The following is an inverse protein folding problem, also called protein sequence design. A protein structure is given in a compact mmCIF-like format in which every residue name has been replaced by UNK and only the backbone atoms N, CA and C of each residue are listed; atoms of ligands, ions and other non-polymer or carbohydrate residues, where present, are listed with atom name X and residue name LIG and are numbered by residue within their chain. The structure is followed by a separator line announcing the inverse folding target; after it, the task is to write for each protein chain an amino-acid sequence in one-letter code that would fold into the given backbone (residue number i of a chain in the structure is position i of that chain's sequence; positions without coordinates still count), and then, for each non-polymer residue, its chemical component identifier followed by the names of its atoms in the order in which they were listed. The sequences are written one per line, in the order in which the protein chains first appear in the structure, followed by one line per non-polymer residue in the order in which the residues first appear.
data_IF_631584140277
#
_entry.id   IF_631584140277
#
_cell.length_a   1.000
_cell.length_b   1.000
_cell.length_c   1.000
_cell.angle_alpha   90.00
_cell.angle_beta   90.00
_cell.angle_gamma   90.00
#
_symmetry.space_group_name_H-M   'P 1'
#
loop_
_entity.id
_entity.type
_entity.pdbx_description
1 polymer ?
#
# COMPACT_ATOMS: atom_id res chain seq x y z
N UNK A 1 24.96 -23.52 28.38
CA UNK A 1 25.15 -22.90 26.74
C UNK A 1 24.31 -23.22 25.76
N UNK A 2 23.86 -22.28 24.71
CA UNK A 2 23.25 -22.71 23.51
C UNK A 2 24.30 -22.76 22.49
N UNK A 3 23.75 -23.97 21.58
CA UNK A 3 24.55 -23.91 20.52
C UNK A 3 24.31 -23.20 19.33
N UNK A 4 24.37 -22.48 18.29
CA UNK A 4 23.58 -21.91 17.29
C UNK A 4 24.40 -22.17 16.24
N UNK A 5 23.81 -22.74 14.79
CA UNK A 5 24.59 -23.21 13.71
C UNK A 5 24.29 -21.97 13.19
N UNK A 6 25.81 -21.63 12.54
CA UNK A 6 26.25 -19.97 12.20
C UNK A 6 26.71 -20.53 11.06
N UNK A 7 26.65 -19.75 9.26
CA UNK A 7 27.31 -19.29 8.29
C UNK A 7 28.91 -19.49 8.65
N UNK A 8 28.97 -17.98 9.73
CA UNK A 8 30.44 -17.40 10.05
C UNK A 8 30.37 -17.53 11.86
N UNK A 9 31.24 -18.49 12.11
CA UNK A 9 31.30 -19.14 13.13
C UNK A 9 32.26 -18.06 14.47
N UNK A 10 33.00 -17.51 13.15
CA UNK A 10 34.50 -16.32 13.75
C UNK A 10 33.10 -14.79 14.26
N UNK A 11 32.36 -14.78 13.95
CA UNK A 11 31.40 -13.63 14.38
C UNK A 11 30.88 -13.16 15.74
N UNK A 12 32.46 -12.69 16.67
CA UNK A 12 32.14 -12.65 17.71
C UNK A 12 31.47 -11.42 18.34
N UNK A 13 31.12 -10.51 17.87
CA UNK A 13 30.33 -9.49 18.45
C UNK A 13 29.32 -10.15 17.90
N UNK A 14 28.14 -11.22 17.41
CA UNK A 14 26.88 -11.59 16.83
C UNK A 14 27.26 -12.61 18.17
N UNK A 15 28.18 -13.33 18.73
CA UNK A 15 28.09 -14.21 19.74
C UNK A 15 27.66 -13.69 21.19
N UNK A 16 28.37 -12.52 21.46
CA UNK A 16 28.59 -11.56 22.55
C UNK A 16 27.06 -11.13 22.56
N UNK A 17 26.33 -10.29 21.66
CA UNK A 17 24.90 -10.18 21.76
C UNK A 17 24.03 -10.89 22.27
N UNK A 18 24.38 -12.04 21.08
CA UNK A 18 23.08 -13.27 21.34
C UNK A 18 23.38 -13.55 23.06
N UNK A 19 24.67 -13.77 23.23
CA UNK A 19 24.85 -14.26 24.52
C UNK A 19 23.99 -13.68 25.82
N UNK A 20 24.29 -12.31 25.64
CA UNK A 20 23.73 -10.90 26.37
C UNK A 20 22.14 -11.32 26.68
N UNK A 21 21.45 -11.51 25.45
CA UNK A 21 20.49 -11.23 24.91
C UNK A 21 19.63 -12.36 25.85
N UNK A 22 19.96 -14.02 25.12
CA UNK A 22 19.96 -14.99 26.06
C UNK A 22 19.98 -15.21 27.35
N UNK A 23 21.18 -14.43 27.90
CA UNK A 23 21.36 -14.73 29.22
C UNK A 23 22.03 -15.76 29.44
N UNK A 24 22.29 -16.70 28.33
CA UNK A 24 23.58 -17.44 28.37
C UNK A 24 24.58 -17.40 27.71
N UNK A 25 25.41 -18.28 27.76
CA UNK A 25 26.74 -18.67 27.22
C UNK A 25 26.39 -19.09 25.98
N UNK A 26 26.40 -18.94 24.76
CA UNK A 26 26.49 -18.96 23.33
C UNK A 26 27.65 -19.90 23.02
N UNK A 27 27.71 -20.44 22.02
CA UNK A 27 28.53 -21.68 20.60
C UNK A 27 27.93 -21.45 19.85
N UNK A 28 28.91 -20.86 18.62
CA UNK A 28 28.74 -20.96 17.19
C UNK A 28 29.18 -22.30 16.82
N UNK A 29 28.40 -22.53 16.07
CA UNK A 29 28.81 -24.12 15.16
C UNK A 29 28.78 -24.02 13.66
N UNK A 30 29.68 -23.99 12.91
CA UNK A 30 29.93 -23.91 11.67
C UNK A 30 28.83 -24.56 10.65
N UNK A 31 27.80 -24.04 9.99
CA UNK A 31 27.20 -24.70 8.92
C UNK A 31 27.02 -24.45 7.85
N UNK A 32 26.89 -25.21 6.71
CA UNK A 32 27.28 -24.98 5.05
C UNK A 32 26.12 -23.61 5.22
N UNK A 33 26.13 -22.66 4.70
CA UNK A 33 25.05 -21.50 4.05
C UNK A 33 24.26 -22.21 3.54
N UNK A 34 24.07 -23.36 2.48
CA UNK A 34 22.96 -23.88 2.06
C UNK A 34 22.09 -24.95 2.44
N UNK A 35 22.91 -25.35 3.66
CA UNK A 35 21.88 -26.27 4.73
C UNK A 35 21.34 -25.77 5.58
N UNK A 36 21.70 -24.54 6.17
CA UNK A 36 21.15 -23.04 7.12
C UNK A 36 19.99 -22.90 6.80
N UNK A 37 20.60 -22.57 5.49
CA UNK A 37 18.96 -21.91 4.68
C UNK A 37 17.91 -22.74 4.77
N UNK A 38 18.14 -24.03 4.04
CA UNK A 38 17.13 -25.21 4.06
C UNK A 38 16.64 -25.42 5.32
N UNK A 39 17.49 -25.41 6.32
CA UNK A 39 16.91 -26.22 7.52
C UNK A 39 16.12 -25.27 8.43
N UNK A 40 16.55 -23.66 8.31
CA UNK A 40 15.62 -22.72 8.72
C UNK A 40 14.13 -22.63 8.11
N UNK A 41 14.36 -22.87 6.72
CA UNK A 41 12.61 -23.33 5.85
C UNK A 41 12.10 -24.51 6.16
N UNK A 42 12.51 -25.62 6.70
CA UNK A 42 12.05 -26.99 7.06
C UNK A 42 11.15 -26.37 8.47
N UNK A 43 12.18 -25.58 9.35
CA UNK A 43 11.73 -24.97 10.96
C UNK A 43 10.79 -24.36 10.64
N UNK A 44 10.62 -23.45 10.04
CA UNK A 44 9.76 -21.92 9.76
C UNK A 44 9.34 -22.44 8.76
N UNK A 45 8.03 -23.55 8.23
CA UNK A 45 7.60 -23.77 7.32
C UNK A 45 6.36 -23.03 7.05
N UNK A 46 5.57 -22.58 6.33
CA UNK A 46 4.35 -21.51 6.21
C UNK A 46 3.10 -22.77 7.02
N UNK A 47 3.57 -23.51 6.84
CA UNK A 47 2.29 -24.61 7.33
C UNK A 47 1.33 -23.87 8.59
N UNK A 48 2.95 -23.86 9.99
CA UNK A 48 2.91 -23.61 11.13
C UNK A 48 2.50 -22.30 10.83
N UNK A 49 2.50 -21.32 10.10
CA UNK A 49 2.04 -19.89 9.91
C UNK A 49 0.76 -20.09 10.03
N UNK A 50 0.02 -21.02 9.34
CA UNK A 50 -1.64 -20.72 8.82
C UNK A 50 -1.77 -21.34 10.73
N UNK A 51 -1.68 -22.11 11.54
CA UNK A 51 -1.93 -22.09 12.88
C UNK A 51 -1.68 -21.02 13.76
N UNK A 52 -0.54 -20.54 13.50
CA UNK A 52 0.15 -19.22 14.52
C UNK A 52 -0.90 -18.15 13.93
N UNK A 53 -1.25 -17.80 12.64
CA UNK A 53 -2.42 -16.48 12.44
C UNK A 53 -3.46 -17.30 12.74
N UNK A 54 -4.19 -18.39 12.61
CA UNK A 54 -5.34 -18.82 13.02
C UNK A 54 -5.69 -19.10 14.52
N UNK A 55 -4.36 -19.18 15.34
CA UNK A 55 -3.90 -19.13 16.55
C UNK A 55 -4.29 -18.01 17.79
N UNK A 56 -2.92 -16.68 16.85
CA UNK A 56 -2.32 -15.91 17.22
C UNK A 56 -3.82 -14.09 17.62
N UNK A 57 -5.06 -14.61 16.78
CA UNK A 57 -5.90 -14.07 16.74
C UNK A 57 -6.98 -13.55 17.33
N UNK A 58 -6.20 -12.67 18.55
CA UNK A 58 -7.50 -12.04 19.54
C UNK A 58 -8.23 -11.44 18.57
N UNK A 59 -9.24 -10.75 19.28
CA UNK A 59 -10.81 -10.94 18.42
C UNK A 59 -10.95 -9.20 17.72
N UNK A 60 -9.71 -8.56 17.38
CA UNK A 60 -9.51 -6.93 16.85
C UNK A 60 -8.85 -7.17 15.58
N UNK A 61 -8.65 -7.98 14.46
CA UNK A 61 -8.73 -7.86 13.40
C UNK A 61 -10.07 -8.05 12.39
N UNK A 62 -10.57 -6.82 12.35
CA UNK A 62 -11.88 -7.03 11.31
C UNK A 62 -11.70 -6.27 10.05
N UNK A 63 -11.49 -6.95 8.87
CA UNK A 63 -11.77 -6.40 7.87
C UNK A 63 -12.66 -6.22 7.70
N UNK A 64 -13.36 -4.84 7.51
CA UNK A 64 -14.63 -4.14 7.24
C UNK A 64 -14.47 -3.70 5.42
N UNK A 65 -15.55 -3.76 4.72
CA UNK A 65 -16.35 -3.65 3.86
C UNK A 65 -16.99 -2.11 3.97
N UNK A 66 -16.35 -1.25 4.20
CA UNK A 66 -16.85 0.35 4.02
C UNK A 66 -18.01 0.58 3.31
N UNK A 67 -19.23 0.52 3.95
CA UNK A 67 -20.75 0.92 3.07
C UNK A 67 -21.13 -0.51 2.59
N UNK A 68 -22.39 -0.84 2.77
CA UNK A 68 -23.54 -1.46 2.78
C UNK A 68 -23.60 -2.73 3.43
N UNK A 69 -24.42 -2.89 4.67
CA UNK A 69 -24.03 -4.47 5.30
C UNK A 69 -25.01 -5.24 4.45
N UNK A 70 -25.87 -4.76 3.41
CA UNK A 70 -26.86 -5.97 2.41
C UNK A 70 -26.19 -6.99 1.71
N UNK A 71 -24.64 -6.23 0.95
CA UNK A 71 -24.04 -7.04 0.25
C UNK A 71 -23.21 -7.85 1.07
N UNK A 72 -22.92 -7.41 2.00
CA UNK A 72 -22.13 -8.90 3.14
C UNK A 72 -23.03 -9.90 3.20
N UNK A 73 -24.62 -9.32 3.43
CA UNK A 73 -25.17 -10.59 3.79
C UNK A 73 -25.47 -11.79 2.79
N UNK A 74 -25.47 -10.75 1.35
CA UNK A 74 -25.51 -11.59 -0.01
C UNK A 74 -23.97 -12.47 -0.60
N UNK A 75 -23.18 -11.83 0.07
CA UNK A 75 -21.27 -12.55 -0.04
C UNK A 75 -20.90 -13.18 0.80
N UNK A 76 -21.87 -13.49 2.01
CA UNK A 76 -22.12 -14.50 3.45
C UNK A 76 -22.42 -16.20 2.91
N UNK A 77 -22.95 -16.03 1.76
CA UNK A 77 -23.19 -17.76 1.20
C UNK A 77 -22.13 -18.05 0.55
N UNK A 78 -21.03 -17.04 0.05
CA UNK A 78 -20.40 -17.61 -1.09
C UNK A 78 -19.26 -18.11 -0.64
N UNK A 79 -18.82 -17.81 0.55
CA UNK A 79 -17.19 -17.51 1.03
C UNK A 79 -17.57 -18.42 2.59
N UNK A 80 -16.59 -19.59 2.89
CA UNK A 80 -16.69 -20.30 3.96
C UNK A 80 -15.85 -19.76 4.89
N UNK A 81 -16.32 -19.36 6.61
CA UNK A 81 -15.86 -18.81 7.42
C UNK A 81 -14.35 -18.89 7.44
N UNK A 82 -13.69 -20.19 7.36
CA UNK A 82 -12.19 -20.34 7.53
C UNK A 82 -11.35 -19.71 6.62
N UNK A 83 -12.05 -19.63 5.34
CA UNK A 83 -11.04 -18.57 4.19
C UNK A 83 -11.16 -16.98 4.43
N UNK A 84 -12.31 -16.56 4.67
CA UNK A 84 -12.80 -15.38 5.36
C UNK A 84 -10.93 -14.86 6.43
N UNK A 85 -11.47 -15.83 7.23
CA UNK A 85 -10.56 -15.64 8.41
C UNK A 85 -9.20 -15.25 8.44
N UNK A 86 -8.55 -15.91 7.12
CA UNK A 86 -7.73 -16.76 5.99
C UNK A 86 -7.16 -15.39 5.54
N UNK A 87 -8.15 -14.96 4.88
CA UNK A 87 -7.43 -13.60 4.09
C UNK A 87 -7.53 -12.50 5.27
N UNK A 88 -8.09 -12.37 6.13
CA UNK A 88 -8.43 -10.83 7.54
C UNK A 88 -7.32 -10.99 7.54
N UNK A 89 -6.98 -12.36 8.32
CA UNK A 89 -5.39 -13.05 9.18
C UNK A 89 -4.34 -12.13 7.97
N UNK A 90 -4.44 -12.36 6.68
CA UNK A 90 -3.05 -12.11 6.27
C UNK A 90 -2.98 -10.52 6.20
N UNK A 91 -4.25 -10.18 5.56
CA UNK A 91 -3.75 -8.88 5.56
C UNK A 91 -3.52 -8.00 6.94
N UNK A 92 -3.77 -8.58 8.05
CA UNK A 92 -3.26 -7.84 9.39
C UNK A 92 -1.91 -8.22 9.78
N UNK A 93 -1.51 -9.22 9.22
CA UNK A 93 -0.31 -10.02 9.13
C UNK A 93 0.72 -9.13 8.27
N UNK A 94 0.43 -9.12 7.14
CA UNK A 94 1.02 -7.48 6.11
C UNK A 94 1.24 -6.47 6.34
N UNK A 95 -0.18 -5.92 7.13
CA UNK A 95 0.19 -4.33 7.93
C UNK A 95 1.33 -4.83 8.64
N UNK A 96 0.98 -5.28 10.01
CA UNK A 96 2.48 -6.03 11.20
C UNK A 96 3.92 -5.60 10.54
N UNK A 97 3.80 -6.62 9.30
CA UNK A 97 5.24 -6.76 8.80
C UNK A 97 5.65 -5.66 7.47
N UNK A 98 4.86 -4.23 7.51
CA UNK A 98 4.83 -3.36 6.91
C UNK A 98 4.85 -3.47 5.16
N UNK A 99 4.05 -4.79 5.04
CA UNK A 99 4.38 -4.70 3.39
C UNK A 99 3.67 -3.89 3.01
N UNK A 100 4.11 -3.13 1.55
CA UNK A 100 3.66 -2.54 0.30
C UNK A 100 2.15 -3.11 -0.77
N UNK A 101 2.83 -4.50 -0.67
CA UNK A 101 1.82 -5.28 -1.68
C UNK A 101 1.72 -6.80 -1.01
N UNK A 102 0.71 -7.25 -1.31
CA UNK A 102 0.31 -8.66 -0.80
C UNK A 102 -0.12 -9.51 -2.32
N UNK A 103 0.51 -10.57 -2.62
CA UNK A 103 0.41 -11.10 -3.75
C UNK A 103 -0.72 -12.71 -3.55
N UNK A 104 -1.62 -12.62 -4.24
CA UNK A 104 -2.41 -14.10 -3.85
C UNK A 104 -1.72 -14.82 -5.34
N UNK A 105 -0.98 -15.65 -5.56
CA UNK A 105 -0.50 -16.36 -6.90
C UNK A 105 -0.73 -17.70 -6.92
N UNK A 106 -1.56 -17.88 -7.72
CA UNK A 106 -2.40 -19.57 -7.74
C UNK A 106 -1.40 -20.13 -8.86
N UNK A 107 -1.26 -21.35 -8.68
CA UNK A 107 -0.10 -22.12 -9.19
C UNK A 107 -0.30 -23.96 -9.24
N UNK A 108 0.61 -24.58 -9.85
CA UNK A 108 0.06 -26.26 -9.95
C UNK A 108 0.09 -26.80 -8.47
N UNK A 109 0.77 -26.35 -7.93
CA UNK A 109 0.78 -26.62 -6.40
C UNK A 109 -0.41 -25.82 -5.00
N UNK A 110 -0.86 -25.23 -5.45
CA UNK A 110 -1.71 -24.06 -4.89
C UNK A 110 -1.77 -22.68 -4.99
N UNK A 111 -2.16 -21.97 -3.98
CA UNK A 111 -1.85 -20.90 -3.87
C UNK A 111 -0.98 -20.52 -3.03
N UNK A 112 0.33 -19.61 -3.49
CA UNK A 112 1.41 -18.73 -2.95
C UNK A 112 0.79 -18.11 -2.54
N UNK A 113 1.04 -17.24 -1.15
CA UNK A 113 1.12 -15.95 -0.82
C UNK A 113 2.23 -15.49 -0.09
N UNK A 114 2.75 -13.98 -0.99
CA UNK A 114 3.77 -13.31 -1.03
C UNK A 114 3.66 -12.14 -0.41
N UNK A 115 4.46 -11.26 0.21
CA UNK A 115 4.11 -9.87 0.82
C UNK A 115 5.45 -8.98 0.12
N UNK A 116 5.23 -7.80 -0.29
CA UNK A 116 6.41 -6.84 -0.73
C UNK A 116 6.86 -5.89 0.51
N UNK A 117 7.90 -6.53 1.33
CA UNK A 117 8.62 -5.79 2.29
C UNK A 117 9.62 -4.88 1.79
N UNK A 118 9.94 -3.67 1.85
CA UNK A 118 11.24 -3.14 1.39
C UNK A 118 11.57 -3.33 -0.05
N UNK A 119 10.14 -3.42 -0.47
CA UNK A 119 10.35 -3.86 -2.23
C UNK A 119 11.34 -4.99 -2.40
N UNK A 120 10.95 -6.08 -1.57
CA UNK A 120 11.54 -7.56 -1.52
C UNK A 120 10.15 -8.13 -1.38
N UNK A 121 9.93 -9.62 -2.49
CA UNK A 121 9.22 -10.00 -2.23
C UNK A 121 9.71 -11.64 -1.42
N UNK A 122 8.65 -11.70 -0.18
CA UNK A 122 8.84 -12.93 0.53
C UNK A 122 7.87 -13.73 0.47
N UNK A 123 7.86 -15.09 0.26
CA UNK A 123 7.13 -16.02 0.35
C UNK A 123 6.02 -16.33 1.46
N UNK A 124 5.36 -16.52 2.22
CA UNK A 124 4.63 -16.45 3.31
C UNK A 124 4.00 -17.44 3.75
N UNK A 125 3.07 -18.23 2.85
CA UNK A 125 2.29 -19.44 3.03
C UNK A 125 1.88 -19.51 1.82
N UNK A 126 1.95 -21.26 1.73
CA UNK A 126 1.26 -21.46 0.70
C UNK A 126 -0.31 -22.40 1.35
N UNK A 127 -1.27 -22.14 0.50
CA UNK A 127 -2.81 -22.50 0.37
C UNK A 127 -3.25 -23.44 -0.70
N UNK A 128 -3.76 -24.70 -0.15
CA UNK A 128 -4.23 -25.70 -0.41
C UNK A 128 -4.75 -25.11 -2.00
N UNK A 129 -4.99 -25.97 -3.45
CA UNK A 129 -5.41 -25.87 -4.61
C UNK A 129 -7.14 -25.12 -4.64
N UNK A 130 -7.57 -26.21 -3.32
CA UNK A 130 -9.32 -26.20 -3.06
C UNK A 130 -9.42 -24.81 -2.89
N UNK A 131 -8.99 -23.92 -1.66
CA UNK A 131 -9.09 -22.97 -1.20
C UNK A 131 -8.74 -21.37 -2.08
N UNK A 132 -7.76 -21.97 -3.44
CA UNK A 132 -7.46 -20.86 -3.69
C UNK A 132 -8.64 -20.28 -4.88
N UNK A 133 -9.86 -20.79 -4.52
CA UNK A 133 -10.95 -19.79 -5.67
C UNK A 133 -11.65 -19.56 -4.57
N UNK A 134 -11.93 -19.84 -3.32
CA UNK A 134 -12.31 -18.90 -1.93
C UNK A 134 -11.70 -17.91 -1.81
N UNK A 135 -10.55 -18.17 -1.72
CA UNK A 135 -9.51 -16.50 -1.28
C UNK A 135 -10.09 -15.60 -1.96
N UNK A 136 -9.98 -15.89 -4.05
CA UNK A 136 -10.13 -14.78 -4.37
C UNK A 136 -11.43 -14.19 -4.75
N UNK A 137 -12.42 -15.18 -4.43
CA UNK A 137 -13.85 -14.56 -4.33
C UNK A 137 -13.80 -13.54 -3.14
N UNK A 138 -13.19 -13.88 -1.99
CA UNK A 138 -13.30 -13.16 -0.88
C UNK A 138 -13.00 -12.05 -1.26
N UNK A 139 -11.72 -12.20 -1.75
CA UNK A 139 -10.62 -10.85 -2.00
C UNK A 139 -11.77 -9.88 -2.76
N UNK A 140 -12.11 -10.36 -4.08
CA UNK A 140 -13.15 -9.55 -4.74
C UNK A 140 -14.54 -9.19 -4.07
N UNK A 141 -15.15 -9.88 -3.24
CA UNK A 141 -16.30 -9.56 -2.60
C UNK A 141 -15.48 -7.70 -1.66
N UNK A 142 -14.64 -8.25 -1.08
CA UNK A 142 -14.05 -7.02 -0.05
C UNK A 142 -13.74 -6.07 -0.82
N UNK A 143 -13.31 -6.06 -2.46
CA UNK A 143 -13.64 -5.10 -3.58
C UNK A 143 -14.54 -4.73 -3.61
N UNK A 144 -15.47 -5.01 -3.99
CA UNK A 144 -16.61 -4.84 -4.33
C UNK A 144 -16.36 -5.01 -5.76
N UNK A 145 -15.47 -6.20 -6.52
CA UNK A 145 -15.44 -6.54 -7.66
C UNK A 145 -16.45 -7.35 -8.27
N UNK A 146 -16.62 -7.91 -9.43
CA UNK A 146 -17.28 -9.00 -9.82
C UNK A 146 -17.00 -10.84 -9.83
N UNK A 147 -17.76 -10.98 -9.15
CA UNK A 147 -17.20 -12.33 -8.61
C UNK A 147 -17.70 -13.63 -9.72
N UNK A 148 -18.88 -13.35 -10.39
CA UNK A 148 -19.46 -14.28 -11.40
C UNK A 148 -18.43 -13.93 -12.90
N UNK A 149 -17.36 -12.67 -13.22
CA UNK A 149 -16.54 -12.52 -13.83
C UNK A 149 -15.22 -12.92 -13.63
N UNK A 150 -14.57 -14.28 -13.87
CA UNK A 150 -12.90 -14.64 -13.36
C UNK A 150 -12.28 -14.36 -14.91
N UNK A 151 -12.81 -14.14 -16.41
CA UNK A 151 -12.11 -14.08 -17.21
C UNK A 151 -11.77 -12.77 -17.80
N UNK A 152 -12.06 -12.10 -17.39
CA UNK A 152 -11.40 -10.09 -17.76
C UNK A 152 -11.03 -10.12 -16.09
N UNK A 153 -9.79 -8.74 -16.09
CA UNK A 153 -9.28 -7.99 -14.96
C UNK A 153 -10.07 -7.08 -14.35
N UNK A 154 -9.49 -7.42 -13.21
CA UNK A 154 -10.67 -6.40 -12.31
C UNK A 154 -10.16 -5.68 -11.23
N UNK A 155 -10.23 -3.89 -11.06
CA UNK A 155 -9.76 -3.61 -10.27
C UNK A 155 -11.05 -2.61 -9.40
N UNK A 156 -10.32 -2.40 -7.94
CA UNK A 156 -11.14 -1.97 -7.23
C UNK A 156 -10.61 -1.82 -5.85
N UNK A 157 -11.51 -0.81 -4.84
CA UNK A 157 -11.21 -0.69 -3.60
C UNK A 157 -11.87 -1.85 -2.11
N UNK A 158 -10.89 -1.62 -0.89
CA UNK A 158 -11.18 -1.99 -0.27
C UNK A 158 -10.89 -1.22 1.24
N UNK A 159 -11.25 -1.54 2.31
CA UNK A 159 -10.83 -0.78 3.34
C UNK A 159 -10.79 -2.03 4.75
N UNK A 160 -9.18 -2.11 5.19
CA UNK A 160 -8.90 -2.73 6.49
C UNK A 160 -9.13 -2.06 7.40
N UNK A 161 -9.52 -2.51 8.59
CA UNK A 161 -9.37 -1.81 9.34
C UNK A 161 -8.31 -2.64 10.47
N UNK A 162 -6.70 -2.66 11.24
CA UNK A 162 -6.09 -3.55 11.71
C UNK A 162 -5.44 -2.75 12.80
N UNK A 163 -5.86 -2.85 13.74
CA UNK A 163 -5.07 -2.27 15.44
C UNK A 163 -5.87 -0.99 15.78
N UNK A 164 -6.65 -0.76 15.25
CA UNK A 164 -7.52 0.19 15.38
C UNK A 164 -7.47 1.46 14.54
N UNK A 165 -6.49 1.10 13.20
CA UNK A 165 -6.31 2.39 12.47
C UNK A 165 -6.95 1.67 10.92
N UNK A 166 -7.41 2.67 10.03
CA UNK A 166 -8.10 2.40 8.87
C UNK A 166 -6.87 2.26 8.21
N UNK A 167 -7.03 1.39 6.82
CA UNK A 167 -5.70 1.03 5.92
C UNK A 167 -6.77 0.80 4.27
N UNK A 168 -6.25 1.82 3.50
CA UNK A 168 -7.07 2.07 2.45
C UNK A 168 -6.16 0.75 1.78
N UNK A 169 -6.80 -0.27 0.51
CA UNK A 169 -6.25 -1.32 0.02
C UNK A 169 -7.07 -0.99 -1.68
N UNK A 170 -6.08 -1.14 -2.49
CA UNK A 170 -6.30 -1.29 -3.95
C UNK A 170 -6.02 -2.41 -4.33
N UNK A 171 -7.44 -3.02 -4.89
CA UNK A 171 -6.97 -4.96 -5.56
C UNK A 171 -6.98 -4.61 -7.12
N UNK A 172 -6.19 -5.45 -7.19
CA UNK A 172 -5.72 -5.71 -8.70
C UNK A 172 -6.18 -7.27 -9.30
N UNK A 173 -7.34 -7.82 -9.66
CA UNK A 173 -7.60 -9.17 -10.08
C UNK A 173 -7.31 -9.59 -10.96
N UNK A 174 -5.97 -10.29 -12.20
CA UNK A 174 -6.32 -10.43 -13.16
C UNK A 174 -6.26 -12.44 -13.38
N UNK A 175 -6.93 -12.95 -14.75
CA UNK A 175 -7.02 -14.03 -14.77
C UNK A 175 -5.59 -14.88 -15.20
N UNK A 176 -5.43 -15.93 -14.63
CA UNK A 176 -3.88 -16.39 -15.20
C UNK A 176 -3.99 -17.62 -15.61
N UNK A 177 -3.37 -18.06 -17.03
CA UNK A 177 -3.56 -19.45 -17.10
C UNK A 177 -3.62 -20.84 -17.00
N UNK A 178 -5.11 -21.27 -16.65
CA UNK A 178 -5.02 -23.01 -15.94
C UNK A 178 -4.94 -22.87 -14.62
N UNK A 179 -4.63 -22.13 -13.84
CA UNK A 179 -4.94 -21.50 -12.35
C UNK A 179 -5.74 -20.38 -11.86
N UNK A 180 -6.79 -19.77 -12.23
CA UNK A 180 -7.88 -19.33 -11.93
C UNK A 180 -6.85 -17.66 -11.53
N UNK A 181 -7.14 -16.86 -10.64
CA UNK A 181 -6.86 -15.34 -11.11
C UNK A 181 -5.76 -15.25 -9.64
N UNK A 182 -4.80 -14.40 -10.27
CA UNK A 182 -3.91 -13.96 -9.44
C UNK A 182 -4.46 -12.52 -8.83
N UNK A 183 -4.48 -12.26 -7.65
CA UNK A 183 -4.70 -11.08 -7.07
C UNK A 183 -3.70 -10.46 -6.24
N UNK A 184 -3.31 -8.73 -6.46
CA UNK A 184 -2.66 -8.22 -5.98
C UNK A 184 -3.57 -7.09 -5.18
N UNK A 185 -2.72 -6.89 -3.74
CA UNK A 185 -3.12 -5.84 -2.88
C UNK A 185 -2.10 -4.90 -2.66
N UNK A 186 -2.58 -3.62 -2.93
CA UNK A 186 -1.72 -3.02 -2.83
C UNK A 186 -1.95 -2.56 -1.07
N UNK A 187 -1.20 -1.73 -0.03
CA UNK A 187 -1.57 -1.47 1.33
C UNK A 187 -1.43 -0.32 0.88
N UNK A 188 -2.20 1.19 1.54
CA UNK A 188 -1.76 2.53 1.80
C UNK A 188 -1.61 2.66 3.12
N UNK A 189 -0.41 3.39 3.58
CA UNK A 189 -0.29 3.63 5.08
C UNK A 189 -0.92 4.68 5.20
N UNK A 190 -2.09 4.57 5.77
CA UNK A 190 -2.97 6.35 6.68
C UNK A 190 -1.40 6.94 6.97
N UNK A 191 -1.07 6.53 7.81
CA UNK A 191 0.02 7.54 8.27
C UNK A 191 1.07 8.11 7.19
N UNK A 192 1.26 8.17 5.85
CA UNK A 192 1.35 8.28 4.75
C UNK A 192 0.57 9.73 4.34
N UNK A 193 -0.42 10.17 4.79
CA UNK A 193 -1.29 10.63 4.12
C UNK A 193 -0.96 12.21 4.90
N UNK A 194 -0.52 11.90 6.45
CA UNK A 194 -0.02 13.22 7.37
C UNK A 194 1.27 13.22 7.51
N UNK A 195 1.85 13.17 6.63
CA UNK A 195 2.94 13.56 6.56
C UNK A 195 3.49 14.84 6.48
N UNK A 196 4.42 15.03 7.32
CA UNK A 196 4.65 16.63 7.01
C UNK A 196 5.67 16.63 7.01
N UNK A 197 6.65 18.29 6.08
CA UNK A 197 7.26 17.94 5.59
C UNK A 197 8.70 17.96 7.04
N UNK A 198 8.65 18.07 8.05
CA UNK A 198 9.55 18.12 9.06
C UNK A 198 10.10 16.39 9.60
N UNK A 199 8.80 15.83 9.35
CA UNK A 199 9.29 14.13 8.96
C UNK A 199 9.46 13.71 8.07
N UNK A 200 9.65 14.02 6.62
CA UNK A 200 10.60 13.84 5.44
C UNK A 200 11.91 13.05 5.62
N UNK A 201 12.49 13.60 6.81
CA UNK A 201 13.90 13.18 6.48
C UNK A 201 14.50 14.34 5.36
N UNK A 202 14.22 15.59 5.35
CA UNK A 202 14.69 16.45 4.41
C UNK A 202 16.03 17.00 5.49
N UNK A 203 16.89 17.19 4.57
CA UNK A 203 17.96 18.56 5.25
C UNK A 203 17.52 19.74 5.46
N UNK A 204 18.16 20.63 6.30
CA UNK A 204 17.77 22.27 6.89
C UNK A 204 17.54 22.66 6.14
N UNK A 205 18.66 22.52 4.98
CA UNK A 205 18.94 23.90 3.99
C UNK A 205 17.64 23.11 2.65
N UNK A 206 17.64 22.27 2.55
CA UNK A 206 16.70 21.39 1.41
C UNK A 206 15.00 21.81 1.95
N UNK A 207 14.78 21.54 3.20
CA UNK A 207 13.60 22.14 3.87
C UNK A 207 13.80 23.45 3.58
N UNK A 208 14.52 24.64 4.26
CA UNK A 208 14.22 25.82 3.88
C UNK A 208 14.13 26.28 2.31
N UNK A 209 14.80 25.63 1.51
CA UNK A 209 14.43 25.48 0.14
C UNK A 209 13.11 25.76 -0.45
N UNK A 210 12.37 24.24 0.14
CA UNK A 210 11.04 24.20 -0.36
C UNK A 210 10.16 24.92 0.43
N UNK A 211 10.28 25.10 1.51
CA UNK A 211 9.41 26.30 2.42
C UNK A 211 9.54 28.14 1.58
N UNK A 212 10.64 28.28 1.20
CA UNK A 212 11.28 29.47 0.30
C UNK A 212 10.36 29.23 -1.24
N UNK A 213 10.03 28.53 -1.69
CA UNK A 213 9.25 27.75 -2.92
C UNK A 213 8.03 27.89 -2.79
N UNK A 214 7.45 27.98 -1.48
CA UNK A 214 5.93 27.64 -1.30
C UNK A 214 5.79 28.88 -0.75
N UNK A 215 6.73 29.59 -0.26
CA UNK A 215 6.25 31.32 0.26
C UNK A 215 6.36 31.91 -0.98
N UNK A 216 6.40 31.78 -2.24
CA UNK A 216 5.94 32.45 -3.47
C UNK A 216 4.39 32.42 -3.71
N UNK A 217 3.96 33.97 -3.87
CA UNK A 217 2.56 33.78 -4.26
C UNK A 217 1.88 33.44 -5.43
N UNK A 218 2.90 33.46 -6.69
CA UNK A 218 2.62 32.87 -8.26
C UNK A 218 3.67 32.03 -8.54
N UNK A 219 3.30 30.66 -9.24
CA UNK A 219 4.72 29.62 -9.83
C UNK A 219 3.86 28.41 -10.31
N UNK A 220 4.75 27.82 -10.65
CA UNK A 220 4.90 26.48 -10.70
C UNK A 220 6.29 25.58 -10.02
N UNK A 221 5.38 24.76 -9.17
CA UNK A 221 6.62 23.80 -7.97
C UNK A 221 6.78 22.20 -9.27
N UNK A 222 8.15 21.95 -9.69
CA UNK A 222 7.37 20.57 -10.13
C UNK A 222 8.22 19.63 -9.58
N UNK A 223 7.41 18.47 -8.86
CA UNK A 223 8.05 17.87 -8.01
C UNK A 223 8.61 16.26 -9.11
N UNK A 224 9.83 15.78 -9.18
CA UNK A 224 9.89 14.66 -10.63
C UNK A 224 10.92 13.77 -9.88
N UNK A 225 11.09 12.86 -10.20
CA UNK A 225 11.73 11.63 -9.71
C UNK A 225 11.02 10.11 -10.33
N UNK A 226 11.59 9.00 -9.61
CA UNK A 226 11.15 8.02 -10.49
C UNK A 226 10.03 7.24 -9.39
N UNK A 227 9.35 6.24 -9.59
CA UNK A 227 8.20 5.26 -9.05
C UNK A 227 8.67 5.28 -7.54
N UNK A 228 7.74 5.62 -6.58
CA UNK A 228 8.54 5.41 -5.50
C UNK A 228 9.41 6.28 -4.44
N UNK A 229 9.93 7.38 -5.17
CA UNK A 229 10.62 8.23 -4.79
C UNK A 229 10.26 9.54 -3.56
N UNK A 230 8.66 9.26 -3.17
CA UNK A 230 7.87 10.30 -3.23
C UNK A 230 7.97 11.34 -2.98
N UNK A 231 7.08 11.45 -4.34
CA UNK A 231 6.57 12.26 -5.13
C UNK A 231 5.53 12.92 -4.32
N UNK A 232 4.12 12.06 -4.28
CA UNK A 232 3.24 12.21 -4.15
C UNK A 232 3.03 12.48 -2.65
N UNK A 233 3.50 11.82 -1.71
CA UNK A 233 4.04 12.55 -0.07
C UNK A 233 4.75 14.15 0.08
N UNK A 234 5.67 14.48 -0.75
CA UNK A 234 6.26 15.51 -0.87
C UNK A 234 5.00 16.71 -1.44
N UNK A 235 4.52 16.35 -2.14
CA UNK A 235 3.29 17.18 -2.36
C UNK A 235 2.20 17.47 -1.78
N UNK A 236 2.43 16.13 -0.96
CA UNK A 236 0.86 16.46 -0.18
C UNK A 236 1.57 17.16 1.16
N UNK A 237 2.79 16.80 1.84
CA UNK A 237 3.44 17.40 2.99
C UNK A 237 3.11 19.01 2.73
N UNK A 238 3.77 19.69 0.94
CA UNK A 238 3.51 20.55 0.98
C UNK A 238 2.16 21.46 0.79
N UNK A 239 1.25 20.63 0.66
CA UNK A 239 -0.19 21.30 0.74
C UNK A 239 -0.75 21.35 1.94
N UNK A 240 -0.26 20.15 2.81
CA UNK A 240 -0.37 19.97 4.25
C UNK A 240 0.46 21.71 5.34
N UNK A 241 1.69 22.14 4.32
CA UNK A 241 2.19 23.39 5.16
C UNK A 241 1.06 24.16 4.52
N UNK A 242 0.23 24.59 3.22
CA UNK A 242 -0.02 25.74 2.88
C UNK A 242 -1.43 25.77 3.31
N UNK A 243 -1.93 24.63 3.98
CA UNK A 243 -3.63 24.80 4.48
C UNK A 243 -3.72 25.46 5.97
N UNK A 244 -4.00 26.85 5.72
CA UNK A 244 -4.10 27.45 6.67
C UNK A 244 -5.32 27.59 6.76
N UNK A 245 -6.59 27.19 5.91
CA UNK A 245 -7.92 27.44 6.24
C UNK A 245 -8.85 28.50 5.63
N UNK A 246 -7.70 29.67 4.98
CA UNK A 246 -8.07 30.77 4.32
C UNK A 246 -8.28 30.49 3.09
N UNK A 247 -7.29 29.67 2.32
CA UNK A 247 -6.71 29.44 0.68
C UNK A 247 -8.07 28.42 0.60
N UNK A 248 -8.25 28.78 -0.74
CA UNK A 248 -9.07 27.66 -2.01
C UNK A 248 -7.73 26.44 -2.47
N UNK A 249 -7.99 25.49 -1.63
CA UNK A 249 -6.69 24.30 -2.76
C UNK A 249 -7.60 23.28 -3.04
N UNK A 250 -7.18 23.07 -3.97
CA UNK A 250 -8.24 22.14 -5.00
C UNK A 250 -6.87 21.30 -5.77
N UNK A 251 -7.23 19.79 -5.69
CA UNK A 251 -6.21 18.93 -6.41
C UNK A 251 -6.97 18.36 -7.85
N UNK A 252 -6.45 17.62 -8.56
CA UNK A 252 -6.73 17.02 -9.79
C UNK A 252 -5.96 15.68 -10.00
N UNK A 253 -6.46 14.51 -9.59
CA UNK A 253 -5.53 13.39 -9.48
C UNK A 253 -5.82 11.98 -10.01
N UNK A 254 -4.74 11.15 -10.35
CA UNK A 254 -5.22 9.74 -10.76
C UNK A 254 -4.76 8.79 -10.48
N UNK A 255 -5.26 8.30 -9.47
CA UNK A 255 -6.41 8.37 -8.86
C UNK A 255 -5.50 9.60 -7.48
N UNK A 256 -6.67 9.66 -6.57
CA UNK A 256 -6.66 10.33 -5.14
C UNK A 256 -5.53 8.93 -4.17
N UNK A 257 -4.65 9.75 -3.74
CA UNK A 257 -4.03 8.81 -3.14
C UNK A 257 -4.50 8.73 -1.56
N UNK A 258 -4.54 9.19 -0.95
CA UNK A 258 -5.20 9.60 0.10
C UNK A 258 -6.12 10.94 0.20
N UNK A 259 -7.10 11.06 1.48
CA UNK A 259 -8.16 12.12 1.54
C UNK A 259 -6.98 13.12 2.51
N UNK A 260 -7.30 14.11 2.01
CA UNK A 260 -6.70 15.87 2.54
C UNK A 260 -7.91 16.42 3.32
N UNK A 261 -8.36 16.50 4.67
CA UNK A 261 -9.00 17.24 5.40
C UNK A 261 -8.50 18.43 4.68
N UNK A 262 -9.45 19.70 4.46
CA UNK A 262 -10.05 20.70 4.08
C UNK A 262 -9.44 20.94 2.74
N UNK A 263 -9.03 19.74 1.87
CA UNK A 263 -8.48 19.97 0.11
C UNK A 263 -9.59 19.40 -0.39
N UNK A 264 -10.00 19.93 -1.37
CA UNK A 264 -10.74 19.62 -2.57
C UNK A 264 -10.39 19.14 -3.65
N UNK A 265 -10.14 17.35 -3.16
CA UNK A 265 -9.51 16.64 -4.19
C UNK A 265 -10.45 16.29 -5.16
N UNK A 266 -10.40 15.75 -6.71
CA UNK A 266 -11.06 15.79 -7.84
C UNK A 266 -10.59 14.38 -8.23
N UNK A 267 -11.03 13.52 -8.39
CA UNK A 267 -10.49 12.18 -8.86
C UNK A 267 -11.01 12.19 -10.58
N UNK A 268 -9.72 11.85 -11.20
CA UNK A 268 -10.60 11.67 -12.55
C UNK A 268 -10.98 10.62 -12.89
N UNK A 269 -11.51 10.94 -13.84
CA UNK A 269 -12.72 9.06 -15.13
C UNK A 269 -12.11 9.62 -15.97
N UNK A 270 -11.07 9.07 -16.53
CA UNK A 270 -10.56 8.58 -18.03
C UNK A 270 -12.21 8.04 -18.81
N UNK A 271 -12.21 6.82 -18.21
CA UNK A 271 -13.46 5.81 -19.10
C UNK A 271 -14.71 6.94 -18.98
N UNK A 272 -15.28 7.60 -18.23
CA UNK A 272 -16.55 8.29 -18.65
C UNK A 272 -15.81 9.74 -18.88
N UNK A 273 -14.76 10.24 -19.85
CA UNK A 273 -14.09 11.08 -20.84
C UNK A 273 -14.04 12.09 -19.28
N UNK A 274 -13.90 11.87 -18.29
CA UNK A 274 -13.38 12.96 -17.10
C UNK A 274 -11.60 13.25 -17.13
N UNK A 275 -10.87 13.90 -17.96
CA UNK A 275 -9.35 13.61 -18.05
C UNK A 275 -8.83 14.76 -16.83
N UNK A 276 -7.85 14.60 -16.91
CA UNK A 276 -6.80 15.67 -16.18
C UNK A 276 -6.99 17.14 -17.07
N UNK A 277 -6.82 16.71 -17.83
CA UNK A 277 -7.25 18.39 -18.82
C UNK A 277 -8.45 19.28 -18.87
N UNK A 278 -9.76 18.24 -19.04
CA UNK A 278 -11.33 18.44 -18.50
C UNK A 278 -11.10 19.15 -17.39
N UNK A 279 -10.91 18.53 -16.44
CA UNK A 279 -11.18 18.77 -14.62
C UNK A 279 -10.25 19.74 -14.40
N UNK A 280 -8.96 20.90 -14.74
CA UNK A 280 -8.14 21.77 -14.86
C UNK A 280 -8.78 23.13 -15.20
N UNK A 281 -9.20 22.54 -16.60
CA UNK A 281 -10.01 23.64 -17.24
C UNK A 281 -11.71 24.13 -16.17
N UNK A 282 -11.85 23.32 -15.15
CA UNK A 282 -12.96 23.53 -14.58
C UNK A 282 -12.75 24.21 -13.48
N UNK A 283 -11.06 23.71 -12.80
CA UNK A 283 -10.85 23.86 -11.88
C UNK A 283 -10.39 25.23 -11.38
N UNK A 284 -9.83 25.97 -12.99
CA UNK A 284 -9.36 27.30 -13.14
C UNK A 284 -11.04 28.30 -13.14
N UNK A 285 -12.26 28.00 -13.03
CA UNK A 285 -13.59 28.80 -12.81
C UNK A 285 -13.66 28.23 -11.24
N UNK A 286 -12.91 27.86 -10.02
CA UNK A 286 -13.36 27.43 -8.88
C UNK A 286 -12.72 28.35 -8.18
N UNK A 287 -12.25 29.16 -8.73
CA UNK A 287 -10.88 30.15 -7.73
C UNK A 287 -10.58 29.55 -6.75
N UNK A 288 -9.52 28.38 -7.41
CA UNK A 288 -8.50 28.41 -6.50
C UNK A 288 -7.35 29.23 -6.28
N UNK A 289 -6.70 28.90 -4.99
CA UNK A 289 -5.06 30.01 -4.74
C UNK A 289 -4.02 29.06 -4.75
N UNK A 290 -4.39 27.49 -4.38
CA UNK A 290 -3.60 26.47 -5.19
C UNK A 290 -4.16 25.23 -5.95
N UNK A 291 -3.28 24.78 -6.56
CA UNK A 291 -3.64 23.85 -7.54
C UNK A 291 -2.89 23.02 -7.72
N UNK A 292 -2.58 21.65 -6.85
CA UNK A 292 -2.12 20.51 -7.79
C UNK A 292 -1.90 19.45 -8.75
N UNK A 293 -1.70 19.34 -9.70
CA UNK A 293 -1.80 18.11 -10.30
C UNK A 293 -1.13 16.61 -10.23
N UNK A 294 -1.89 15.89 -9.81
CA UNK A 294 -0.98 14.43 -9.63
C UNK A 294 0.08 14.39 -10.45
N UNK A 295 0.06 14.43 -11.63
CA UNK A 295 0.84 14.35 -12.63
C UNK A 295 0.33 14.91 -14.52
N UNK A 296 1.24 15.03 -14.73
CA UNK A 296 1.45 15.76 -16.24
C UNK A 296 2.19 14.36 -16.99
N UNK A 297 0.86 14.06 -17.55
CA UNK A 297 1.39 13.15 -18.96
C UNK A 297 1.34 13.16 -20.58
N UNK A 298 0.64 14.66 -20.63
CA UNK A 298 0.42 14.91 -21.80
C UNK A 298 0.46 16.65 -22.21
N UNK A 299 1.04 17.05 -23.33
CA UNK A 299 0.82 18.22 -23.34
C UNK A 299 0.12 19.27 -23.41
N UNK A 300 -1.13 18.66 -23.95
CA UNK A 300 -2.16 19.62 -23.43
C UNK A 300 -2.60 19.88 -21.75
N UNK A 301 -2.04 19.19 -21.29
CA UNK A 301 -1.99 19.16 -19.83
C UNK A 301 -0.71 20.45 -19.45
N UNK A 302 0.19 20.19 -19.89
CA UNK A 302 1.59 21.02 -19.27
C UNK A 302 1.13 22.90 -20.37
N UNK A 303 0.16 22.86 -21.31
CA UNK A 303 0.35 24.02 -22.07
C UNK A 303 -1.20 24.11 -20.87
N UNK A 304 -2.17 24.08 -21.11
CA UNK A 304 -3.21 24.14 -19.83
C UNK A 304 -2.75 24.51 -18.15
N UNK A 305 -1.48 23.87 -17.25
CA UNK A 305 -1.17 24.59 -16.71
C UNK A 305 -0.25 25.77 -16.87
N UNK A 306 -0.13 25.93 -18.11
CA UNK A 306 0.78 27.42 -17.99
C UNK A 306 -0.27 28.27 -18.80
N UNK A 307 -0.99 28.15 -18.92
CA UNK A 307 -2.14 28.88 -19.26
C UNK A 307 -2.97 29.47 -17.75
N UNK A 308 -2.61 28.94 -16.92
CA UNK A 308 -2.87 29.61 -16.00
C UNK A 308 -2.34 30.58 -15.30
N UNK A 309 -1.25 30.45 -15.55
CA UNK A 309 -0.24 31.79 -15.23
C UNK A 309 -0.29 33.04 -16.19
N UNK A 310 -1.19 32.97 -16.92
CA UNK A 310 -1.30 34.20 -17.96
C UNK A 310 -3.01 34.76 -17.06
N UNK A 311 -3.73 33.71 -17.19
CA UNK A 311 -4.75 34.29 -16.01
C UNK A 311 -4.99 35.18 -15.08
N UNK A 312 -4.04 34.54 -13.82
CA UNK A 312 -3.31 35.83 -12.82
C UNK A 312 -2.99 36.77 -12.97
N UNK A 313 -2.94 37.38 -13.82
CA UNK A 313 -1.89 38.53 -13.74
C UNK A 313 -3.30 39.66 -14.90
N UNK A 314 -4.53 39.08 -14.30
CA UNK A 314 -5.95 40.29 -14.47
C UNK A 314 -6.08 40.56 -13.22
N UNK A 315 -5.58 40.84 -11.91
CA UNK A 315 -6.11 41.49 -10.67
C UNK A 315 -4.88 42.34 -9.89
#
# INVERSE_FOLDING_TARGET
VIRIATANPLDLDAEQALGFVAGRQVEFLYSLPGLLARRVDEIYRPERSIERLLGGLGPQATVESVEDDRVEAAAAGAVDAPTARLVDATIADAVRERASDIHFEPGEQGLVIRYRVDGVMREVMRVPRSAAGSVARRMKVLAKLDISDPLHPHDGRALARVDGKQWDMRVSSIPVARHGEKIVVRLLDPASATLKLDAMGLWPDERATIEKLLSYREGIVLVTGPTGSGKTSTLYAALDQLHTGDINIVTVEDPVEYRLEGVNQIQVNEKQGFTVATALRSVLRQDPDVVLLGEIRALETAQTXXXXKRLGRRR
#
